data_IF_813115845748
#
_entry.id   IF_813115845748
#
_cell.length_a   1.000
_cell.length_b   1.000
_cell.length_c   1.000
_cell.angle_alpha   90.00
_cell.angle_beta   90.00
_cell.angle_gamma   90.00
#
_symmetry.space_group_name_H-M   'P 1'
#
loop_
_entity.id
_entity.type
_entity.pdbx_description
1 polymer ?
#
# COMPACT_ATOMS: atom_id res chain seq x y z
N UNK A 1 22.25 77.12 -33.44
CA UNK A 1 21.20 76.03 -32.93
C UNK A 1 21.46 75.29 -31.97
N UNK A 2 20.99 75.25 -30.52
CA UNK A 2 20.91 74.16 -29.55
C UNK A 2 21.51 72.88 -29.69
N UNK A 3 22.25 72.23 -29.24
CA UNK A 3 22.43 70.99 -29.00
C UNK A 3 22.53 70.73 -27.18
N UNK A 4 21.56 70.03 -27.18
CA UNK A 4 21.23 70.12 -25.48
C UNK A 4 21.88 68.11 -25.69
N UNK A 5 22.37 67.99 -24.98
CA UNK A 5 23.19 66.16 -24.90
C UNK A 5 22.35 66.12 -23.52
N UNK A 6 21.75 65.24 -23.15
CA UNK A 6 20.76 64.37 -22.04
C UNK A 6 21.35 62.99 -22.52
N UNK A 7 22.51 63.48 -21.21
CA UNK A 7 22.87 62.47 -20.18
C UNK A 7 22.45 61.88 -19.18
N UNK A 8 21.35 60.75 -19.59
CA UNK A 8 20.71 60.14 -18.39
C UNK A 8 21.75 59.60 -17.05
N UNK A 9 21.47 60.09 -16.14
CA UNK A 9 22.35 59.37 -15.00
C UNK A 9 21.03 58.42 -14.28
N UNK A 10 21.12 57.38 -14.40
CA UNK A 10 20.31 56.06 -13.77
C UNK A 10 21.18 55.95 -12.02
N UNK A 11 20.35 56.64 -11.17
CA UNK A 11 20.90 56.67 -10.36
C UNK A 11 19.81 55.26 -9.04
N UNK A 12 20.64 54.42 -9.19
CA UNK A 12 20.35 53.31 -8.12
C UNK A 12 20.33 54.01 -6.43
N UNK A 13 19.40 53.80 -6.16
CA UNK A 13 19.11 53.99 -5.19
C UNK A 13 18.94 52.47 -4.13
N UNK A 14 20.12 52.23 -3.75
CA UNK A 14 20.34 50.88 -2.55
C UNK A 14 19.09 51.22 -1.66
N UNK A 15 18.16 50.28 -1.35
CA UNK A 15 17.15 50.47 -0.31
C UNK A 15 17.82 49.66 0.93
N UNK A 16 18.88 50.30 2.21
CA UNK A 16 19.44 49.57 2.99
C UNK A 16 17.76 49.18 3.73
N UNK A 17 17.59 48.22 3.81
CA UNK A 17 16.65 47.92 4.77
C UNK A 17 16.94 47.57 5.93
N UNK A 18 17.57 48.69 6.87
CA UNK A 18 17.61 49.01 8.42
C UNK A 18 17.08 47.74 8.69
N UNK A 19 16.89 46.80 9.03
CA UNK A 19 16.40 45.94 10.12
C UNK A 19 16.34 46.78 11.42
N UNK A 20 15.41 47.25 11.81
CA UNK A 20 15.10 47.52 13.63
C UNK A 20 15.51 46.55 14.50
N UNK A 21 16.84 46.58 14.85
CA UNK A 21 17.05 45.48 15.78
C UNK A 21 16.12 46.13 17.25
N UNK A 22 15.70 44.96 17.20
CA UNK A 22 14.56 44.98 18.65
C UNK A 22 15.25 45.34 19.68
N UNK A 23 15.19 45.99 20.88
CA UNK A 23 16.00 46.11 22.19
C UNK A 23 15.23 44.63 22.87
N UNK A 24 15.95 44.05 23.23
CA UNK A 24 15.87 42.73 23.41
C UNK A 24 16.30 43.27 25.07
N UNK A 25 15.17 43.02 25.97
CA UNK A 25 15.33 43.25 27.68
C UNK A 25 16.27 42.38 28.31
N UNK A 26 16.91 42.73 29.25
CA UNK A 26 18.30 42.00 29.81
C UNK A 26 17.97 40.45 30.00
N UNK A 27 16.40 40.38 30.70
CA UNK A 27 16.20 38.76 31.18
C UNK A 27 16.29 37.73 29.59
N UNK A 28 14.97 38.66 28.56
CA UNK A 28 15.46 37.71 27.09
C UNK A 28 17.06 38.02 26.32
N UNK A 29 17.81 38.89 26.83
CA UNK A 29 18.96 38.50 25.97
C UNK A 29 20.03 37.21 26.92
N UNK A 30 19.56 37.33 28.36
CA UNK A 30 20.37 36.41 29.24
C UNK A 30 19.85 34.89 29.05
N UNK A 31 18.60 34.86 28.43
CA UNK A 31 17.62 33.56 28.29
C UNK A 31 18.63 32.81 26.91
N UNK A 32 18.46 33.67 25.74
CA UNK A 32 19.10 33.72 24.59
C UNK A 32 21.06 33.18 24.44
N UNK A 33 21.53 33.70 25.15
CA UNK A 33 22.58 33.71 25.98
C UNK A 33 22.69 32.13 25.91
N UNK A 34 21.46 32.00 27.10
CA UNK A 34 21.80 30.46 27.80
C UNK A 34 21.52 29.47 26.74
N UNK A 35 20.54 29.25 25.80
CA UNK A 35 19.73 28.58 24.47
C UNK A 35 21.30 27.91 23.73
N UNK A 36 21.84 29.37 23.21
CA UNK A 36 22.99 29.46 22.25
C UNK A 36 24.40 28.53 23.18
N UNK A 37 24.33 28.48 24.42
CA UNK A 37 25.64 27.94 25.12
C UNK A 37 25.12 26.51 25.59
N UNK A 38 23.99 26.87 25.46
CA UNK A 38 23.63 24.97 25.62
C UNK A 38 23.84 23.79 24.81
N UNK A 39 23.66 24.51 23.47
CA UNK A 39 24.43 23.38 22.03
C UNK A 39 25.89 23.49 21.79
N UNK A 40 26.69 24.40 22.76
CA UNK A 40 27.89 24.92 22.23
C UNK A 40 29.34 23.92 22.60
N UNK A 41 29.74 23.46 21.54
CA UNK A 41 30.41 22.32 21.82
C UNK A 41 32.34 22.18 21.78
N UNK A 42 32.00 23.96 22.21
CA UNK A 42 33.91 24.36 22.50
C UNK A 42 33.50 24.08 24.31
N UNK A 43 32.30 24.60 24.69
CA UNK A 43 32.26 24.47 26.01
C UNK A 43 33.62 23.79 27.05
N UNK A 44 33.44 22.22 26.76
CA UNK A 44 34.11 21.45 26.93
C UNK A 44 35.93 21.78 26.84
N UNK A 45 35.68 22.68 26.49
CA UNK A 45 37.52 22.99 26.00
C UNK A 45 37.51 24.62 26.42
N UNK A 46 36.96 24.87 27.32
CA UNK A 46 37.10 26.90 27.94
C UNK A 46 37.09 27.59 27.31
N UNK A 47 36.10 27.28 25.90
CA UNK A 47 36.02 28.62 25.11
C UNK A 47 34.68 28.59 24.87
N UNK A 48 34.62 30.33 24.85
CA UNK A 48 33.03 31.06 24.28
C UNK A 48 32.84 31.39 23.11
N UNK A 49 33.14 30.51 22.35
CA UNK A 49 33.00 30.84 21.01
C UNK A 49 31.71 31.33 20.54
N UNK A 50 31.45 32.25 19.85
CA UNK A 50 30.34 32.67 18.92
C UNK A 50 29.45 31.14 18.31
N UNK A 51 28.52 30.81 18.75
CA UNK A 51 27.68 29.53 18.17
C UNK A 51 26.70 30.13 17.19
N UNK A 52 26.44 29.42 15.93
CA UNK A 52 25.59 30.30 15.73
C UNK A 52 24.30 29.53 15.37
N UNK A 53 23.11 29.88 15.85
CA UNK A 53 22.02 29.65 15.90
C UNK A 53 20.73 29.88 15.04
N UNK A 54 19.77 29.09 14.51
CA UNK A 54 19.07 29.50 13.14
C UNK A 54 17.98 30.59 13.99
N UNK A 55 17.47 30.33 14.96
CA UNK A 55 17.31 31.40 16.10
C UNK A 55 17.27 32.98 16.60
N UNK A 56 18.58 32.77 17.00
CA UNK A 56 19.76 33.16 17.70
C UNK A 56 19.28 33.81 18.67
N UNK A 57 19.27 31.95 19.41
CA UNK A 57 18.77 31.85 20.63
C UNK A 57 17.47 31.72 21.12
N UNK A 58 16.39 32.51 20.17
CA UNK A 58 15.27 32.33 20.94
C UNK A 58 14.67 31.08 20.76
N UNK A 59 14.99 30.07 20.68
CA UNK A 59 14.43 28.72 20.67
C UNK A 59 15.47 28.30 21.06
N UNK A 60 15.58 26.94 21.54
CA UNK A 60 16.51 25.95 22.48
C UNK A 60 16.73 25.15 21.11
N UNK A 61 17.55 25.12 20.10
CA UNK A 61 17.81 24.18 18.80
C UNK A 61 18.37 22.65 19.08
N UNK A 62 18.81 22.51 20.91
CA UNK A 62 19.70 21.78 20.67
C UNK A 62 18.44 20.50 21.64
N UNK A 63 18.58 19.36 21.59
CA UNK A 63 17.51 18.40 21.89
C UNK A 63 18.33 17.52 23.04
N UNK A 64 19.60 17.16 22.30
CA UNK A 64 20.32 16.13 23.47
C UNK A 64 21.10 16.72 24.19
N UNK A 65 20.33 17.52 25.28
CA UNK A 65 21.40 18.04 26.41
C UNK A 65 21.27 17.14 27.64
N UNK A 66 20.34 16.34 27.64
CA UNK A 66 20.03 15.63 28.88
C UNK A 66 20.43 14.39 28.68
N UNK A 67 21.22 13.37 29.35
CA UNK A 67 21.40 11.96 29.27
C UNK A 67 20.20 11.40 28.91
N UNK A 68 18.98 11.76 29.36
CA UNK A 68 17.54 10.93 29.01
C UNK A 68 17.15 12.12 28.39
N UNK A 69 16.29 11.77 26.81
CA UNK A 69 15.51 12.69 26.50
C UNK A 69 14.04 11.90 25.91
N UNK A 70 12.93 12.51 26.13
CA UNK A 70 11.76 11.96 26.08
C UNK A 70 11.80 12.09 24.12
N UNK A 71 11.14 11.05 23.94
CA UNK A 71 10.82 10.97 22.19
C UNK A 71 9.69 10.02 22.05
N UNK A 72 9.05 10.87 21.80
CA UNK A 72 7.36 10.52 21.81
C UNK A 72 6.69 9.63 23.12
N UNK A 73 6.21 8.72 23.20
CA UNK A 73 5.76 7.93 24.42
C UNK A 73 7.11 7.41 24.90
N UNK A 74 8.28 7.63 24.47
CA UNK A 74 9.69 6.52 25.28
C UNK A 74 10.64 7.62 25.29
N UNK A 75 11.09 7.42 27.00
CA UNK A 75 12.60 7.67 27.33
C UNK A 75 13.76 7.06 26.75
N UNK A 76 14.54 7.72 26.09
CA UNK A 76 15.66 7.03 25.61
C UNK A 76 17.07 7.84 26.36
N UNK A 77 17.85 6.76 26.95
CA UNK A 77 19.17 7.41 27.33
C UNK A 77 20.35 7.51 26.03
N UNK A 78 20.69 8.76 25.62
CA UNK A 78 21.48 9.15 24.69
C UNK A 78 22.74 8.73 24.77
N UNK A 79 23.33 8.42 25.69
CA UNK A 79 24.94 7.76 25.55
C UNK A 79 24.84 6.27 25.89
N UNK A 80 24.10 5.53 26.44
CA UNK A 80 23.60 4.21 26.35
C UNK A 80 23.17 3.22 25.13
N UNK A 81 22.26 4.17 24.36
CA UNK A 81 21.53 4.08 23.47
C UNK A 81 20.57 2.93 23.30
N UNK A 82 19.88 3.06 24.84
CA UNK A 82 18.92 2.21 25.86
C UNK A 82 17.53 2.98 25.47
N UNK A 83 16.64 1.78 26.28
CA UNK A 83 14.87 2.39 26.23
C UNK A 83 15.09 2.48 27.86
N UNK A 84 14.39 3.77 28.64
CA UNK A 84 15.20 3.90 30.19
C UNK A 84 13.40 3.75 30.68
N UNK A 85 12.52 3.63 29.52
CA UNK A 85 11.10 3.42 30.42
C UNK A 85 10.09 4.56 29.05
N UNK A 86 8.86 4.35 29.37
CA UNK A 86 7.78 5.08 29.13
C UNK A 86 7.15 6.50 29.49
N UNK A 87 6.93 7.61 28.97
CA UNK A 87 6.29 8.53 30.00
C UNK A 87 4.86 8.24 30.31
N UNK A 88 4.85 8.34 31.75
CA UNK A 88 3.38 8.59 32.44
C UNK A 88 2.64 9.60 31.78
N UNK A 89 1.32 8.97 30.80
CA UNK A 89 0.14 9.77 30.78
C UNK A 89 -0.88 10.62 31.98
N UNK A 90 -0.79 11.82 31.83
CA UNK A 90 -1.36 12.26 32.80
C UNK A 90 -2.70 12.95 32.31
N UNK A 91 -3.53 11.46 32.75
CA UNK A 91 -5.17 11.35 32.13
C UNK A 91 -5.95 12.83 32.80
N UNK A 92 -5.42 13.34 33.69
CA UNK A 92 -6.13 14.39 34.65
C UNK A 92 -5.79 16.01 33.66
N UNK A 93 -4.60 16.13 33.33
CA UNK A 93 -4.60 17.46 32.65
C UNK A 93 -3.58 17.20 31.07
N UNK A 94 -4.11 16.99 30.16
CA UNK A 94 -4.05 17.00 28.38
C UNK A 94 -3.32 17.62 28.38
N UNK A 95 -3.47 18.95 28.68
CA UNK A 95 -2.50 20.11 28.37
C UNK A 95 -0.97 20.80 29.13
N UNK A 96 -1.01 19.87 30.05
CA UNK A 96 0.13 20.04 30.95
C UNK A 96 1.65 19.01 29.96
N UNK A 97 1.51 18.43 29.31
CA UNK A 97 2.04 18.05 28.20
C UNK A 97 3.37 18.56 27.77
N UNK A 98 4.43 18.41 27.42
CA UNK A 98 5.59 19.21 26.47
C UNK A 98 5.02 19.30 24.84
N UNK A 99 4.32 19.60 24.27
CA UNK A 99 3.82 20.18 23.16
C UNK A 99 4.67 19.41 21.93
N UNK A 100 4.79 18.30 21.15
CA UNK A 100 5.97 17.65 20.66
C UNK A 100 5.72 16.05 21.34
N UNK A 101 5.67 15.82 22.62
CA UNK A 101 5.99 14.71 23.18
C UNK A 101 5.33 13.35 23.43
N UNK A 102 4.26 13.77 22.21
CA UNK A 102 2.76 12.76 21.99
C UNK A 102 2.25 12.97 20.51
N UNK A 103 3.02 13.09 19.55
CA UNK A 103 2.85 13.40 18.31
C UNK A 103 2.71 12.23 17.70
N UNK A 104 1.83 11.45 17.25
CA UNK A 104 2.24 10.11 16.19
C UNK A 104 3.17 10.71 14.95
N UNK A 105 4.38 11.36 14.58
CA UNK A 105 5.10 11.90 13.78
C UNK A 105 6.48 11.29 13.95
N UNK A 106 7.35 11.56 12.64
CA UNK A 106 8.72 10.82 12.83
C UNK A 106 9.29 12.06 13.14
N UNK A 107 10.63 11.65 14.02
CA UNK A 107 11.10 13.04 14.81
C UNK A 107 12.48 13.36 13.90
N UNK A 108 13.08 12.69 12.75
CA UNK A 108 13.72 13.22 11.68
C UNK A 108 12.72 13.19 10.18
N UNK A 109 12.75 14.23 9.21
CA UNK A 109 12.40 14.27 8.23
C UNK A 109 12.49 12.75 7.16
N UNK A 110 11.56 12.44 6.57
CA UNK A 110 12.02 11.00 5.94
C UNK A 110 12.85 10.95 5.03
N UNK A 111 13.71 10.28 4.79
CA UNK A 111 14.87 10.38 3.74
C UNK A 111 14.09 10.88 2.13
N UNK A 112 12.95 9.99 1.79
CA UNK A 112 12.14 9.87 0.46
C UNK A 112 11.22 10.83 0.78
N UNK A 113 11.19 11.84 1.43
CA UNK A 113 10.34 13.32 1.50
C UNK A 113 10.14 14.16 0.00
N UNK A 114 11.56 13.77 -0.53
CA UNK A 114 11.32 14.46 -2.25
C UNK A 114 10.52 13.76 -3.07
N UNK A 115 9.91 12.67 -3.03
CA UNK A 115 9.65 11.97 -3.78
C UNK A 115 7.80 11.95 -3.36
N UNK A 116 7.82 12.90 -2.36
CA UNK A 116 6.28 13.23 -2.02
C UNK A 116 6.10 14.59 -1.45
N UNK A 117 6.43 15.64 -2.44
CA UNK A 117 6.76 17.06 -2.09
C UNK A 117 5.39 18.01 -1.41
N UNK A 118 3.93 16.88 -1.68
CA UNK A 118 2.85 17.62 -1.20
C UNK A 118 2.34 17.38 -0.01
N UNK A 119 3.61 16.34 0.96
CA UNK A 119 2.94 15.42 2.45
C UNK A 119 3.96 15.96 2.87
N UNK A 120 3.94 16.51 3.97
CA UNK A 120 4.92 16.63 5.36
C UNK A 120 5.61 15.53 5.15
N UNK A 121 7.21 15.67 5.77
CA UNK A 121 8.27 15.00 5.54
C UNK A 121 8.39 14.01 7.13
N UNK A 122 7.18 14.39 7.67
CA UNK A 122 7.13 13.91 9.19
C UNK A 122 6.07 13.24 9.16
N UNK A 123 5.18 12.49 8.50
CA UNK A 123 3.67 11.86 8.25
C UNK A 123 3.93 10.34 8.92
N UNK A 124 2.73 9.82 9.75
CA UNK A 124 3.53 8.23 10.18
C UNK A 124 2.11 7.72 9.56
N UNK A 125 2.46 6.70 8.76
CA UNK A 125 0.47 5.95 7.64
C UNK A 125 0.08 6.78 7.35
N UNK A 126 0.45 8.12 6.02
CA UNK A 126 -0.66 8.61 5.24
C UNK A 126 -1.42 9.58 6.45
N UNK A 127 -1.06 9.60 7.37
CA UNK A 127 -2.34 10.25 8.35
C UNK A 127 -3.32 9.47 8.75
N UNK A 128 -3.18 8.12 8.68
CA UNK A 128 -4.73 6.96 8.92
C UNK A 128 -3.82 5.67 9.67
N UNK A 129 -3.29 5.69 10.64
CA UNK A 129 -2.53 4.51 11.67
C UNK A 129 -3.54 3.60 12.33
N UNK A 130 -4.74 3.52 11.28
CA UNK A 130 -5.75 2.51 11.83
C UNK A 130 -5.69 1.35 10.57
N UNK A 131 -5.23 1.84 9.22
CA UNK A 131 -5.17 0.38 8.05
C UNK A 131 -3.41 0.79 7.98
N UNK A 132 -2.55 2.07 7.41
CA UNK A 132 -1.35 1.99 7.52
C UNK A 132 -0.40 1.67 8.87
N UNK A 133 -0.02 0.78 8.41
CA UNK A 133 1.40 1.03 9.45
C UNK A 133 2.63 1.14 8.77
N UNK A 134 3.73 1.87 9.00
CA UNK A 134 4.80 2.41 8.86
C UNK A 134 5.48 2.12 9.76
N UNK A 135 6.58 0.79 9.84
CA UNK A 135 7.16 0.45 11.00
C UNK A 135 8.88 0.84 10.33
N UNK A 136 8.93 1.00 9.14
CA UNK A 136 10.69 1.54 8.53
C UNK A 136 10.82 3.29 8.08
N UNK A 137 9.43 3.90 7.59
CA UNK A 137 9.72 5.21 7.14
C UNK A 137 10.13 4.43 5.30
N UNK A 138 10.14 3.67 4.87
CA UNK A 138 10.36 3.38 3.69
C UNK A 138 8.99 3.16 2.77
N UNK A 139 9.33 3.04 0.92
CA UNK A 139 8.22 2.78 0.31
C UNK A 139 7.93 0.99 0.12
N UNK A 140 7.06 0.86 -0.64
CA UNK A 140 6.45 -0.88 -0.50
C UNK A 140 6.77 -1.06 -1.95
N UNK A 141 6.61 -3.03 -2.16
CA UNK A 141 7.12 -3.81 -3.13
C UNK A 141 6.09 -3.28 -4.42
N UNK A 142 6.78 -2.78 -5.33
CA UNK A 142 5.27 -2.59 -6.98
C UNK A 142 5.54 -3.55 -7.33
N UNK A 143 4.67 -4.42 -8.07
CA UNK A 143 4.60 -5.16 -9.02
C UNK A 143 3.12 -4.50 -10.16
N UNK A 144 3.80 -5.28 -11.35
CA UNK A 144 2.38 -4.95 -12.56
C UNK A 144 1.74 -5.63 -12.71
N UNK A 145 0.61 -5.65 -13.37
CA UNK A 145 0.21 -7.21 -13.87
C UNK A 145 -0.02 -6.82 -15.36
N UNK A 146 -0.07 -7.07 -16.38
CA UNK A 146 -0.36 -7.00 -18.13
C UNK A 146 -1.96 -7.38 -18.10
N UNK A 147 -2.49 -7.26 -19.62
CA UNK A 147 -3.45 -7.54 -19.72
C UNK A 147 -3.56 -8.96 -19.98
N UNK A 148 -2.22 -9.73 -20.48
CA UNK A 148 -2.14 -11.03 -20.72
C UNK A 148 -3.05 -11.99 -19.10
N UNK A 149 -2.14 -11.19 -17.59
CA UNK A 149 -2.23 -11.43 -16.45
C UNK A 149 -0.86 -12.09 -16.34
N UNK A 150 0.75 -11.50 -16.99
CA UNK A 150 1.86 -12.10 -16.37
C UNK A 150 1.84 -10.95 -15.10
N UNK A 151 2.20 -11.40 -14.18
CA UNK A 151 2.54 -10.34 -13.05
C UNK A 151 4.04 -10.11 -12.85
N UNK A 152 4.66 -8.75 -13.22
CA UNK A 152 6.50 -8.58 -13.24
C UNK A 152 6.67 -7.95 -12.02
N UNK A 153 7.84 -7.60 -11.54
CA UNK A 153 8.24 -6.89 -10.48
C UNK A 153 8.56 -5.17 -11.39
N UNK A 154 7.69 -3.99 -10.85
CA UNK A 154 8.37 -2.78 -11.15
C UNK A 154 9.40 -2.80 -10.24
N UNK A 155 8.92 -2.55 -8.88
CA UNK A 155 9.86 -1.80 -7.24
C UNK A 155 10.10 -2.80 -6.96
N UNK A 156 11.60 -2.68 -6.60
CA UNK A 156 11.76 -3.39 -5.22
C UNK A 156 11.78 -3.00 -3.88
N UNK A 157 11.20 -2.71 -2.18
CA UNK A 157 11.39 -2.32 -1.34
C UNK A 157 11.52 -3.69 -0.11
N UNK A 158 11.39 -2.75 1.08
CA UNK A 158 11.72 -3.38 2.12
C UNK A 158 10.16 -3.80 3.22
N UNK A 159 9.22 -3.12 2.31
CA UNK A 159 7.77 -2.86 2.92
C UNK A 159 6.95 -4.65 3.66
N UNK A 160 6.08 -4.56 4.29
CA UNK A 160 5.28 -5.57 4.97
C UNK A 160 4.24 -6.32 3.70
N UNK A 161 4.00 -5.34 3.09
CA UNK A 161 2.86 -5.56 1.70
C UNK A 161 3.96 -5.75 0.12
N UNK A 162 2.57 -6.16 -0.42
CA UNK A 162 3.53 -6.22 -2.02
C UNK A 162 2.47 -5.43 -2.61
N UNK A 163 2.34 -4.28 -3.59
CA UNK A 163 1.28 -3.47 -4.18
C UNK A 163 0.91 -4.10 -5.91
N UNK A 164 0.13 -4.49 -6.07
CA UNK A 164 -0.29 -5.18 -7.65
C UNK A 164 -1.14 -3.82 -8.28
N UNK A 165 0.09 -3.15 -9.44
CA UNK A 165 -1.01 -2.36 -10.24
C UNK A 165 -1.28 -2.89 -11.53
N UNK A 166 -2.12 -2.30 -12.33
CA UNK A 166 -2.44 -3.24 -13.55
C UNK A 166 -1.57 -1.82 -14.64
N UNK A 167 -1.15 -2.43 -15.59
CA UNK A 167 0.05 -1.89 -16.59
C UNK A 167 -0.41 -1.98 -18.01
N UNK A 168 0.13 -0.67 -18.73
CA UNK A 168 -0.52 -1.06 -20.38
C UNK A 168 0.77 -1.45 -20.74
N UNK A 169 0.62 -1.19 -22.12
CA UNK A 169 1.76 -2.13 -22.73
C UNK A 169 2.79 -1.88 -22.85
N UNK A 170 3.24 -0.66 -22.60
CA UNK A 170 4.52 -0.32 -21.85
C UNK A 170 5.32 -0.26 -20.31
N UNK A 171 4.21 -0.89 -20.13
CA UNK A 171 4.78 -1.01 -18.65
C UNK A 171 4.16 -0.14 -17.44
N UNK A 172 3.81 1.13 -18.57
CA UNK A 172 2.89 2.02 -17.02
C UNK A 172 1.92 1.98 -16.56
N UNK A 173 1.74 2.11 -15.08
CA UNK A 173 1.02 2.14 -14.39
C UNK A 173 -0.07 2.72 -15.06
N UNK A 174 -1.72 2.02 -14.94
CA UNK A 174 -2.91 3.00 -15.04
C UNK A 174 -3.81 3.39 -14.26
N UNK A 175 -4.18 4.56 -14.77
CA UNK A 175 -5.54 5.10 -13.37
C UNK A 175 -6.70 4.62 -13.69
N UNK A 176 -7.09 2.97 -12.83
CA UNK A 176 -7.88 2.39 -13.12
C UNK A 176 -9.06 2.77 -12.48
N UNK A 177 -9.00 3.69 -11.34
CA UNK A 177 -10.48 4.15 -10.82
C UNK A 177 -10.88 5.62 -11.43
N UNK A 178 -9.68 5.80 -12.11
CA UNK A 178 -10.46 7.19 -13.26
C UNK A 178 -10.28 8.84 -12.02
N UNK A 179 -9.52 7.91 -11.26
CA UNK A 179 -9.13 10.17 -10.85
C UNK A 179 -8.60 10.95 -11.30
N UNK A 180 -8.19 10.26 -12.62
CA UNK A 180 -7.17 11.48 -13.34
C UNK A 180 -5.62 11.18 -12.84
N UNK A 181 -5.16 11.00 -11.88
CA UNK A 181 -4.24 10.81 -11.58
C UNK A 181 -3.46 8.95 -11.45
N UNK A 182 -2.83 8.70 -11.59
CA UNK A 182 -1.92 7.41 -11.09
C UNK A 182 -1.26 7.66 -9.94
N UNK A 183 -1.75 7.10 -8.68
CA UNK A 183 -1.65 6.68 -7.56
C UNK A 183 -1.50 5.22 -6.52
N UNK A 184 -1.46 5.57 -5.83
CA UNK A 184 -1.70 3.55 -4.48
C UNK A 184 -3.18 3.18 -4.50
N UNK A 185 -3.99 4.40 -4.55
CA UNK A 185 -5.22 3.85 -4.58
C UNK A 185 -5.83 3.25 -5.94
N UNK A 186 -4.81 3.23 -7.18
CA UNK A 186 -4.96 2.09 -8.31
C UNK A 186 -4.61 0.93 -8.54
N UNK A 187 -4.10 0.49 -6.79
CA UNK A 187 -3.38 -0.89 -6.48
C UNK A 187 -4.53 -1.23 -6.06
N UNK A 188 -4.01 -2.76 -5.61
CA UNK A 188 -4.23 -3.69 -4.38
C UNK A 188 -3.07 -4.12 -3.79
N UNK A 189 -3.43 -3.99 -2.68
CA UNK A 189 -2.60 -4.59 -1.09
C UNK A 189 -2.61 -6.07 -1.24
N UNK A 190 -1.41 -6.72 -1.27
CA UNK A 190 -1.28 -8.84 -0.42
C UNK A 190 0.06 -8.52 0.46
N UNK A 191 -0.21 -9.43 1.53
CA UNK A 191 1.40 -9.84 1.82
C UNK A 191 2.32 -10.34 1.48
N UNK A 192 3.17 -9.28 1.69
CA UNK A 192 4.59 -9.42 1.02
C UNK A 192 5.05 -11.12 0.89
N UNK A 193 5.24 -11.39 -0.21
CA UNK A 193 5.86 -12.30 -1.05
C UNK A 193 4.90 -12.87 -1.73
N UNK A 194 3.61 -12.93 -1.43
CA UNK A 194 2.45 -13.62 -2.62
C UNK A 194 2.68 -13.46 -4.04
N UNK A 195 3.04 -12.19 -4.61
CA UNK A 195 3.08 -11.66 -5.72
C UNK A 195 4.01 -12.07 -6.49
N UNK A 196 5.59 -12.28 -5.39
CA UNK A 196 6.66 -12.90 -6.01
C UNK A 196 6.71 -14.07 -5.45
N UNK A 197 5.79 -14.97 -5.55
CA UNK A 197 5.92 -16.51 -5.74
C UNK A 197 4.68 -17.30 -6.42
N UNK A 198 4.72 -16.60 -7.90
CA UNK A 198 3.88 -17.23 -8.46
C UNK A 198 4.28 -18.64 -8.93
N UNK A 199 3.44 -19.49 -9.10
CA UNK A 199 3.79 -21.24 -9.16
C UNK A 199 3.54 -21.50 -10.40
N UNK A 200 4.55 -22.40 -11.77
CA UNK A 200 3.59 -23.11 -12.20
C UNK A 200 2.72 -24.02 -12.01
N UNK A 201 1.91 -24.72 -12.39
CA UNK A 201 1.29 -26.10 -12.33
C UNK A 201 0.72 -26.73 -13.68
N UNK A 202 0.82 -27.99 -13.69
CA UNK A 202 -0.13 -28.72 -15.26
C UNK A 202 -1.64 -29.47 -14.82
N UNK A 203 -2.26 -29.37 -15.43
CA UNK A 203 -3.86 -30.57 -15.04
C UNK A 203 -3.30 -31.65 -15.51
N UNK A 204 -4.09 -32.59 -15.15
CA UNK A 204 -4.17 -34.19 -15.99
C UNK A 204 -4.03 -34.03 -17.46
N UNK A 205 -4.83 -32.77 -17.95
CA UNK A 205 -4.47 -32.72 -19.35
C UNK A 205 -3.13 -32.28 -20.23
N UNK A 206 -2.09 -31.62 -19.20
CA UNK A 206 -1.36 -31.00 -20.03
C UNK A 206 -1.48 -29.69 -20.06
N UNK A 207 -2.43 -29.02 -19.30
CA UNK A 207 -2.24 -27.42 -19.44
C UNK A 207 -1.78 -27.00 -18.47
N UNK A 208 -0.76 -26.06 -18.94
CA UNK A 208 -0.48 -25.33 -18.01
C UNK A 208 -1.05 -23.76 -17.45
N UNK A 209 -0.42 -23.79 -16.33
CA UNK A 209 -1.04 -22.67 -15.44
C UNK A 209 -0.38 -21.84 -14.44
N UNK A 210 -0.53 -20.94 -14.22
CA UNK A 210 0.33 -20.18 -13.08
C UNK A 210 -0.72 -20.01 -12.10
N UNK A 211 -0.44 -19.43 -10.97
CA UNK A 211 -1.17 -19.47 -9.15
C UNK A 211 -0.44 -19.30 -8.19
N UNK A 212 -1.24 -18.30 -7.44
CA UNK A 212 -0.63 -17.98 -5.97
C UNK A 212 -1.55 -18.79 -5.23
N UNK A 213 -0.32 -18.31 -3.97
CA UNK A 213 -1.12 -18.87 -2.95
C UNK A 213 -1.51 -17.91 -1.66
N UNK A 214 -2.55 -17.97 -0.99
CA UNK A 214 -2.49 -16.83 0.63
C UNK A 214 -3.03 -17.65 1.54
N UNK A 215 -2.98 -16.97 2.29
CA UNK A 215 -3.83 -17.87 4.11
C UNK A 215 -4.76 -16.55 4.49
N UNK A 216 -4.90 -15.62 3.79
CA UNK A 216 -6.61 -14.60 3.74
C UNK A 216 -7.19 -14.71 2.89
N UNK A 217 -8.50 -15.14 3.32
CA UNK A 217 -9.45 -14.89 2.63
C UNK A 217 -9.99 -13.92 1.59
N UNK A 218 -9.91 -13.13 2.80
CA UNK A 218 -10.55 -11.53 2.45
C UNK A 218 -9.96 -10.76 1.22
N UNK A 219 -7.95 -10.34 1.94
CA UNK A 219 -7.38 -10.47 0.84
C UNK A 219 -7.15 -11.05 -0.47
N UNK A 220 -7.22 -12.26 -0.66
CA UNK A 220 -7.40 -13.61 -1.94
C UNK A 220 -8.75 -12.80 -2.54
N UNK A 221 -9.85 -12.13 -1.70
CA UNK A 221 -10.76 -11.80 -2.60
C UNK A 221 -10.66 -10.27 -3.42
N UNK A 222 -9.78 -9.67 -2.43
CA UNK A 222 -9.61 -8.29 -3.39
C UNK A 222 -9.04 -8.20 -4.60
N UNK A 223 -7.88 -9.34 -4.25
CA UNK A 223 -6.78 -9.69 -5.30
C UNK A 223 -7.28 -10.27 -6.29
N UNK A 224 -7.91 -11.16 -6.26
CA UNK A 224 -9.10 -11.56 -7.29
C UNK A 224 -9.60 -10.92 -8.30
N UNK A 225 -10.06 -9.51 -7.56
CA UNK A 225 -11.79 -9.15 -7.95
C UNK A 225 -10.20 -8.26 -8.47
N UNK A 226 -9.32 -7.34 -8.52
CA UNK A 226 -8.53 -6.89 -8.79
C UNK A 226 -8.12 -7.34 -10.27
N UNK A 227 -7.39 -8.91 -10.40
CA UNK A 227 -7.25 -8.94 -11.47
C UNK A 227 -8.07 -9.33 -12.31
N UNK A 228 -9.22 -9.97 -12.03
CA UNK A 228 -10.51 -9.73 -13.07
C UNK A 228 -11.24 -8.68 -13.85
N UNK A 229 -10.88 -7.84 -12.79
CA UNK A 229 -11.60 -6.60 -13.39
C UNK A 229 -10.19 -5.65 -14.80
N UNK A 230 -9.13 -5.80 -14.25
CA UNK A 230 -7.83 -5.27 -15.08
C UNK A 230 -6.98 -6.10 -15.94
N UNK A 231 -8.10 -6.97 -16.21
CA UNK A 231 -6.63 -8.29 -17.59
C UNK A 231 -7.91 -8.87 -18.22
N UNK A 232 -7.55 -9.05 -19.25
CA UNK A 232 -8.42 -9.86 -20.29
C UNK A 232 -8.51 -11.57 -20.15
N UNK A 233 -8.03 -11.89 -18.91
CA UNK A 233 -7.78 -13.53 -19.36
C UNK A 233 -9.01 -13.54 -17.87
N UNK A 234 -9.30 -15.06 -17.88
CA UNK A 234 -10.14 -15.49 -16.80
C UNK A 234 -9.00 -16.37 -15.76
N UNK A 235 -9.70 -15.58 -14.38
CA UNK A 235 -8.96 -16.03 -13.31
C UNK A 235 -10.03 -16.73 -12.60
N UNK A 236 -9.08 -17.62 -12.00
CA UNK A 236 -9.71 -18.89 -10.87
C UNK A 236 -9.16 -18.70 -9.49
N UNK A 237 -10.17 -18.55 -8.24
CA UNK A 237 -9.66 -18.95 -7.08
C UNK A 237 -10.45 -19.88 -6.43
N UNK A 238 -9.77 -20.42 -5.67
CA UNK A 238 -10.35 -21.64 -5.02
C UNK A 238 -9.87 -21.32 -3.63
N UNK A 239 -11.05 -21.16 -2.62
CA UNK A 239 -11.07 -21.21 -1.12
C UNK A 239 -11.19 -22.81 -0.41
N UNK A 240 -10.01 -22.87 0.87
CA UNK A 240 -10.24 -24.08 1.20
C UNK A 240 -9.92 -24.22 2.71
N UNK A 241 -10.92 -23.93 3.72
CA UNK A 241 -10.98 -23.13 4.92
C UNK A 241 -10.16 -21.57 4.37
N UNK A 242 -9.01 -21.69 5.72
CA UNK A 242 -8.63 -20.31 5.66
C UNK A 242 -7.64 -19.74 4.65
N UNK A 243 -7.22 -20.99 4.04
CA UNK A 243 -6.48 -20.47 2.36
C UNK A 243 -6.72 -20.23 1.40
N UNK A 244 -6.48 -19.31 0.38
CA UNK A 244 -7.01 -19.41 -0.88
C UNK A 244 -5.68 -19.52 -1.94
N UNK A 245 -6.39 -20.08 -3.33
CA UNK A 245 -5.17 -19.95 -4.29
C UNK A 245 -6.29 -19.24 -5.02
N UNK A 246 -5.05 -18.62 -6.42
CA UNK A 246 -5.87 -17.84 -7.55
C UNK A 246 -4.78 -18.11 -8.36
N UNK A 247 -5.49 -18.50 -9.53
CA UNK A 247 -4.66 -18.97 -10.70
C UNK A 247 -5.73 -18.55 -12.26
N UNK A 248 -4.62 -18.62 -13.05
CA UNK A 248 -4.99 -18.19 -14.28
C UNK A 248 -4.17 -19.25 -15.46
N UNK A 249 -5.08 -19.45 -17.01
CA UNK A 249 -4.19 -19.94 -17.46
C UNK A 249 -4.09 -19.32 -18.71
N UNK A 250 -3.82 -17.82 -18.18
CA UNK A 250 -3.58 -16.79 -19.10
C UNK A 250 -4.80 -16.73 -20.35
N UNK A 251 -6.23 -17.89 -20.23
CA UNK A 251 -6.76 -17.51 -21.60
C UNK A 251 -8.19 -16.95 -21.22
N UNK A 252 -8.50 -16.13 -22.64
CA UNK A 252 -9.83 -14.78 -22.41
C UNK A 252 -10.89 -15.88 -22.08
N UNK A 253 -11.09 -17.43 -22.34
CA UNK A 253 -12.64 -18.10 -22.10
C UNK A 253 -12.75 -19.30 -21.65
N UNK A 254 -11.40 -19.71 -20.42
CA UNK A 254 -11.03 -20.73 -19.77
C UNK A 254 -10.45 -20.54 -18.53
N UNK A 255 -10.25 -20.97 -17.62
CA UNK A 255 -9.51 -21.29 -16.25
C UNK A 255 -9.51 -22.64 -16.14
N UNK A 256 -8.25 -23.40 -16.72
CA UNK A 256 -8.20 -25.30 -16.39
C UNK A 256 -7.11 -25.15 -14.82
N UNK A 257 -6.71 -24.12 -14.27
CA UNK A 257 -5.81 -24.38 -13.14
C UNK A 257 -6.85 -23.75 -11.77
N UNK A 258 -7.95 -23.45 -11.21
CA UNK A 258 -8.43 -23.80 -10.68
C UNK A 258 -9.60 -25.09 -10.15
N UNK A 259 -9.52 -25.11 -11.40
CA UNK A 259 -10.70 -26.70 -11.40
C UNK A 259 -9.65 -28.07 -11.24
N UNK A 260 -8.36 -27.90 -11.58
CA UNK A 260 -7.42 -29.05 -11.22
C UNK A 260 -6.81 -28.70 -9.71
N UNK A 261 -6.64 -27.06 -8.92
CA UNK A 261 -6.65 -27.27 -7.54
C UNK A 261 -7.58 -27.48 -6.96
N UNK A 262 -9.34 -27.30 -6.98
CA UNK A 262 -10.22 -27.83 -6.75
C UNK A 262 -10.41 -29.25 -6.53
N UNK A 263 -10.12 -29.98 -7.61
CA UNK A 263 -9.56 -31.31 -7.52
C UNK A 263 -8.75 -32.17 -6.62
N UNK A 264 -7.46 -31.79 -6.82
CA UNK A 264 -6.83 -31.89 -5.89
C UNK A 264 -6.96 -31.63 -4.32
N UNK A 265 -7.59 -30.42 -3.85
CA UNK A 265 -8.46 -30.35 -2.45
C UNK A 265 -9.43 -31.25 -2.16
N UNK A 266 -10.03 -31.21 -3.31
CA UNK A 266 -11.02 -32.35 -2.58
C UNK A 266 -10.61 -33.54 -2.45
N UNK A 267 -9.51 -34.23 -3.02
CA UNK A 267 -8.80 -35.40 -2.93
C UNK A 267 -7.78 -35.80 -1.59
N UNK A 268 -7.55 -34.41 -0.87
CA UNK A 268 -6.62 -34.32 0.21
C UNK A 268 -7.65 -34.74 1.43
N UNK A 269 -9.05 -34.78 1.34
CA UNK A 269 -9.64 -34.83 2.48
C UNK A 269 -9.98 -34.55 3.90
N UNK A 270 -9.50 -33.25 3.95
CA UNK A 270 -9.14 -32.27 5.45
C UNK A 270 -9.71 -31.03 5.25
N UNK A 271 -10.30 -30.89 4.37
CA UNK A 271 -11.06 -28.97 4.37
C UNK A 271 -12.08 -29.50 4.26
N UNK A 272 -12.91 -28.87 5.50
CA UNK A 272 -13.99 -28.86 6.23
C UNK A 272 -15.32 -27.92 5.41
N UNK A 273 -14.54 -26.75 4.48
CA UNK A 273 -15.11 -25.84 3.63
C UNK A 273 -14.14 -25.19 2.50
N UNK A 274 -14.83 -25.60 1.28
CA UNK A 274 -14.49 -25.30 0.21
C UNK A 274 -15.41 -24.29 -0.96
N UNK A 275 -14.54 -23.38 -1.44
CA UNK A 275 -15.43 -22.58 -2.74
C UNK A 275 -14.41 -22.22 -3.75
N UNK A 276 -15.30 -22.41 -4.88
CA UNK A 276 -14.46 -22.02 -6.00
C UNK A 276 -15.16 -20.75 -6.52
N UNK A 277 -14.18 -19.82 -7.46
CA UNK A 277 -15.11 -18.90 -8.16
C UNK A 277 -14.21 -18.95 -9.47
N UNK A 278 -14.63 -18.34 -10.31
CA UNK A 278 -13.70 -17.69 -11.32
C UNK A 278 -14.40 -16.42 -11.95
N UNK A 279 -14.02 -15.71 -12.70
CA UNK A 279 -14.24 -14.47 -13.35
C UNK A 279 -14.40 -14.87 -15.18
N UNK A 280 -15.31 -14.27 -15.25
CA UNK A 280 -15.56 -14.20 -16.50
C UNK A 280 -14.87 -12.31 -16.96
N UNK A 281 -14.09 -12.57 -18.20
CA UNK A 281 -13.67 -11.20 -18.88
C UNK A 281 -14.63 -10.64 -19.77
N UNK A 282 -14.80 -9.17 -20.06
CA UNK A 282 -15.95 -8.43 -20.05
C UNK A 282 -16.02 -8.59 -21.66
N UNK A 283 -15.25 -8.64 -22.66
CA UNK A 283 -15.15 -8.76 -23.75
C UNK A 283 -15.14 -10.23 -24.91
N UNK A 284 -15.00 -11.29 -23.75
CA UNK A 284 -15.33 -12.47 -23.81
C UNK A 284 -16.62 -13.08 -23.57
N UNK A 285 -17.75 -12.59 -23.66
CA UNK A 285 -18.80 -12.97 -23.45
C UNK A 285 -19.71 -11.78 -22.88
N UNK A 286 -20.12 -11.07 -24.32
CA UNK A 286 -20.99 -10.04 -24.66
C UNK A 286 -22.31 -10.52 -24.62
N UNK A 287 -22.92 -10.00 -23.11
CA UNK A 287 -24.21 -10.37 -23.02
C UNK A 287 -25.09 -11.37 -22.35
N UNK A 288 -23.72 -12.27 -22.06
CA UNK A 288 -23.74 -13.44 -21.29
C UNK A 288 -23.32 -13.35 -19.60
N UNK A 289 -24.42 -13.78 -18.43
CA UNK A 289 -23.99 -13.25 -17.61
C UNK A 289 -24.33 -14.49 -16.58
N UNK A 290 -23.00 -15.36 -16.23
CA UNK A 290 -23.46 -16.55 -15.35
C UNK A 290 -22.40 -17.73 -15.84
N UNK A 291 -22.85 -19.05 -14.90
CA UNK A 291 -21.76 -20.06 -15.38
C UNK A 291 -22.48 -20.91 -16.55
N UNK A 292 -21.23 -21.52 -17.48
CA UNK A 292 -21.44 -22.01 -18.55
C UNK A 292 -21.75 -23.69 -18.53
N UNK A 293 -22.60 -24.13 -19.71
CA UNK A 293 -23.13 -25.43 -20.06
C UNK A 293 -24.74 -25.40 -19.24
N UNK A 294 -25.21 -24.56 -18.55
CA UNK A 294 -26.56 -24.72 -18.43
C UNK A 294 -27.65 -24.50 -19.31
N UNK A 295 -27.44 -23.99 -20.54
CA UNK A 295 -28.68 -23.64 -21.60
C UNK A 295 -28.54 -24.76 -22.38
N UNK A 296 -29.71 -25.54 -21.95
CA UNK A 296 -30.27 -26.81 -22.47
C UNK A 296 -29.96 -26.89 -24.04
N UNK A 297 -30.47 -25.98 -25.35
CA UNK A 297 -31.06 -25.64 -26.38
C UNK A 297 -28.93 -25.38 -26.61
N UNK A 298 -27.90 -25.03 -26.30
CA UNK A 298 -26.50 -24.75 -26.17
C UNK A 298 -25.64 -26.27 -26.62
N UNK A 299 -25.10 -26.29 -27.22
CA UNK A 299 -24.02 -27.53 -28.26
C UNK A 299 -23.08 -27.65 -26.75
N UNK A 300 -23.04 -26.67 -25.95
CA UNK A 300 -22.38 -26.81 -24.59
C UNK A 300 -22.80 -27.24 -23.47
N UNK A 301 -24.18 -27.28 -23.65
CA UNK A 301 -24.98 -27.70 -22.38
C UNK A 301 -24.18 -29.24 -21.42
N UNK A 302 -24.33 -29.18 -20.53
CA UNK A 302 -23.69 -30.03 -19.99
C UNK A 302 -22.39 -30.20 -19.86
N UNK A 303 -21.43 -29.23 -20.31
CA UNK A 303 -20.25 -29.23 -20.24
C UNK A 303 -19.88 -28.01 -19.21
N UNK A 304 -18.23 -27.41 -19.21
CA UNK A 304 -18.17 -26.73 -18.22
C UNK A 304 -18.08 -26.35 -16.90
N UNK A 305 -18.91 -25.17 -16.62
CA UNK A 305 -18.80 -25.32 -14.99
C UNK A 305 -20.52 -26.07 -14.91
N UNK A 306 -21.38 -26.71 -15.29
CA UNK A 306 -22.75 -27.22 -15.46
C UNK A 306 -21.65 -28.95 -14.98
N UNK A 307 -20.51 -29.11 -16.09
CA UNK A 307 -19.82 -30.47 -15.61
C UNK A 307 -19.14 -30.78 -14.40
N UNK A 308 -18.41 -29.48 -14.04
CA UNK A 308 -17.60 -29.34 -13.09
C UNK A 308 -18.45 -29.51 -11.55
N UNK A 309 -19.57 -29.02 -11.66
CA UNK A 309 -20.85 -28.78 -10.43
C UNK A 309 -21.22 -30.02 -10.42
N UNK A 310 -21.92 -31.09 -11.53
CA UNK A 310 -22.76 -32.10 -11.65
C UNK A 310 -21.33 -33.31 -10.62
N UNK A 311 -19.98 -32.97 -11.47
CA UNK A 311 -18.86 -33.76 -10.99
C UNK A 311 -18.89 -33.95 -9.20
N UNK A 312 -18.75 -32.60 -9.38
CA UNK A 312 -18.44 -32.38 -7.14
C UNK A 312 -19.38 -32.81 -6.28
N UNK A 313 -20.93 -32.96 -6.78
CA UNK A 313 -21.87 -32.95 -6.78
C UNK A 313 -22.12 -34.50 -6.40
N UNK A 314 -21.66 -35.39 -7.09
CA UNK A 314 -22.04 -36.75 -7.68
C UNK A 314 -21.15 -37.45 -6.60
N UNK A 315 -19.33 -37.13 -6.88
CA UNK A 315 -18.58 -37.71 -5.68
C UNK A 315 -18.05 -36.92 -4.45
N UNK A 316 -18.45 -35.96 -4.57
CA UNK A 316 -17.76 -35.21 -3.08
C UNK A 316 -18.75 -34.23 -2.71
N UNK A 317 -20.31 -34.67 -2.44
CA UNK A 317 -21.44 -34.43 -2.07
C UNK A 317 -21.13 -33.81 -0.43
N UNK A 318 -20.59 -34.21 0.12
CA UNK A 318 -20.32 -34.28 1.47
C UNK A 318 -19.12 -32.94 1.98
N UNK A 319 -18.86 -32.54 0.83
CA UNK A 319 -17.74 -31.68 0.95
C UNK A 319 -18.65 -30.40 0.93
N UNK A 320 -19.48 -30.22 0.79
CA UNK A 320 -20.43 -28.68 0.18
C UNK A 320 -19.88 -27.88 -0.66
N UNK A 321 -19.30 -27.59 -2.04
CA UNK A 321 -18.35 -26.86 -2.68
C UNK A 321 -19.74 -25.83 -2.78
N UNK A 322 -18.47 -24.30 -2.60
CA UNK A 322 -19.79 -23.57 -2.65
C UNK A 322 -19.08 -22.74 -4.27
N UNK A 323 -20.27 -22.89 -5.79
CA UNK A 323 -19.76 -22.55 -6.72
C UNK A 323 -20.24 -21.14 -6.64
N UNK A 324 -19.01 -20.44 -7.53
CA UNK A 324 -19.49 -18.95 -7.94
C UNK A 324 -18.85 -18.43 -9.19
N UNK A 325 -19.69 -17.52 -10.20
CA UNK A 325 -18.75 -16.59 -11.28
C UNK A 325 -18.58 -15.20 -10.77
N UNK A 326 -17.75 -14.54 -11.12
CA UNK A 326 -17.40 -13.15 -10.91
C UNK A 326 -17.77 -12.46 -11.83
N UNK A 327 -18.75 -11.48 -12.28
CA UNK A 327 -19.31 -10.90 -13.44
C UNK A 327 -18.56 -9.43 -13.53
N UNK A 328 -17.90 -9.68 -14.48
CA UNK A 328 -16.90 -8.36 -14.34
C UNK A 328 -16.90 -6.99 -14.62
N UNK A 329 -18.11 -6.71 -15.27
CA UNK A 329 -18.83 -5.58 -15.78
C UNK A 329 -19.99 -4.83 -14.35
N UNK A 330 -20.35 -6.11 -14.06
CA UNK A 330 -21.20 -5.20 -12.89
C UNK A 330 -20.95 -5.60 -11.45
N UNK A 331 -19.55 -6.21 -11.66
CA UNK A 331 -19.10 -7.00 -10.03
C UNK A 331 -19.97 -7.15 -8.74
N UNK A 332 -21.11 -8.44 -9.91
CA UNK A 332 -21.49 -9.79 -8.80
C UNK A 332 -21.08 -10.66 -9.13
N UNK A 333 -21.21 -11.50 -7.54
CA UNK A 333 -21.18 -12.96 -7.84
C UNK A 333 -22.12 -13.61 -8.09
N UNK A 334 -22.45 -14.86 -8.59
CA UNK A 334 -23.46 -15.04 -9.21
C UNK A 334 -23.03 -16.82 -8.90
N UNK A 335 -24.07 -17.18 -7.97
CA UNK A 335 -24.35 -18.59 -6.84
C UNK A 335 -24.54 -19.64 -8.10
N UNK A 336 -23.65 -21.01 -8.40
CA UNK A 336 -24.59 -22.01 -8.67
C UNK A 336 -24.30 -22.97 -8.59
N UNK A 337 -25.25 -24.37 -8.55
CA UNK A 337 -25.00 -25.95 -8.34
C UNK A 337 -25.26 -26.41 -9.70
N UNK A 338 -25.50 -28.03 -9.53
CA UNK A 338 -25.67 -28.66 -10.42
C UNK A 338 -27.17 -28.56 -11.17
N UNK A 339 -27.90 -27.99 -10.27
CA UNK A 339 -29.22 -27.66 -10.18
C UNK A 339 -29.59 -26.21 -11.74
N UNK A 340 -28.57 -25.52 -11.71
CA UNK A 340 -28.55 -23.80 -12.57
C UNK A 340 -27.84 -22.62 -10.87
N UNK A 341 -28.39 -21.26 -11.72
CA UNK A 341 -28.05 -20.34 -11.42
C UNK A 341 -28.90 -20.32 -9.48
N UNK A 342 -28.68 -20.29 -8.73
CA UNK A 342 -28.62 -19.83 -7.74
C UNK A 342 -29.51 -18.95 -6.90
N UNK A 343 -30.84 -18.43 -7.45
CA UNK A 343 -31.56 -17.39 -7.21
C UNK A 343 -31.81 -16.89 -5.58
N UNK A 344 -31.11 -15.80 -5.35
CA UNK A 344 -31.55 -15.31 -4.23
C UNK A 344 -33.10 -14.73 -3.61
#
# INVERSE_FOLDING_TARGET
>A
MKKYYFLGIFLFTIGICAQKKEKLSKEEKARREKNIQAGNPFIKFGSKAPVATLSNGKYLEVQDLDSIVTIGTMRWHVDKKEIVGRISVDTLNIDAQPIGDTAGRWMSPDPLSEEYPDWTPYRYGLNNPIFYNDPTGLLEDDYGVDADGNIELIKKTDEKVDRLFAVDDSGAKKDVNNSGEVDNSDSVEVKKGVLGNVKEGTDASGIAYDFMKTDNNSQSKNLFEFLAVNTNVEWGKVDVNSKSFISTEHNTTREAGSADILYKSLLQGSATSIAHTHSHPAGSYPGYVGPSGFNKNSATYGKGDDALARWTEQYYKSKNVNFKVYETTTKKYIPYNSKGIIKK
#
